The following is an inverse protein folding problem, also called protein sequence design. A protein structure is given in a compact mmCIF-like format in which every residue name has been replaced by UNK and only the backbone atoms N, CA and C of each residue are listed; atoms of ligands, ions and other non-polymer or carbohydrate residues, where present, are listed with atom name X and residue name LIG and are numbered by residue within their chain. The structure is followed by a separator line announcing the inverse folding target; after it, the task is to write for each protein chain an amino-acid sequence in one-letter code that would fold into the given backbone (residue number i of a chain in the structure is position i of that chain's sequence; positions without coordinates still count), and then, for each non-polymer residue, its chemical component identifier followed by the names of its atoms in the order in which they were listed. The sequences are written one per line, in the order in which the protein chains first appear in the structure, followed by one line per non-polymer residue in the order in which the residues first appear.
data_IF_461170468919
#
_entry.id   IF_461170468919
#
_cell.length_a   1.000
_cell.length_b   1.000
_cell.length_c   1.000
_cell.angle_alpha   90.00
_cell.angle_beta   90.00
_cell.angle_gamma   90.00
#
_symmetry.space_group_name_H-M   'P 1'
#
loop_
_entity.id
_entity.type
_entity.pdbx_description
1 polymer ?
#
# COMPACT_ATOMS: atom_id res chain seq x y z
N UNK A 1 -0.31 -4.60 0.60
CA UNK A 1 0.10 -3.77 1.65
C UNK A 1 -0.28 -4.18 3.08
N UNK A 2 0.15 -3.43 4.18
CA UNK A 2 0.09 -4.01 5.39
C UNK A 2 0.33 -2.35 6.39
N UNK A 3 -0.50 -1.87 7.66
CA UNK A 3 -0.33 -0.79 8.13
C UNK A 3 -0.41 -1.70 9.66
N UNK A 4 0.78 -1.38 10.52
CA UNK A 4 1.07 -1.25 11.85
C UNK A 4 1.04 -0.49 12.45
N UNK A 5 -0.09 -0.11 13.52
CA UNK A 5 -0.76 1.12 14.30
C UNK A 5 0.65 0.97 15.86
N UNK A 6 0.98 -0.14 16.62
CA UNK A 6 1.67 -0.01 17.41
C UNK A 6 3.10 0.40 17.19
N UNK A 7 3.53 0.23 15.64
CA UNK A 7 5.13 0.73 15.25
C UNK A 7 4.85 2.01 14.49
N UNK A 8 3.67 2.47 13.99
CA UNK A 8 3.92 3.42 13.15
C UNK A 8 4.64 2.66 11.84
N UNK A 9 4.16 2.01 10.99
CA UNK A 9 5.18 1.15 10.07
C UNK A 9 3.80 0.62 9.15
N UNK A 10 4.03 1.00 7.83
CA UNK A 10 3.25 0.86 6.52
C UNK A 10 4.00 -0.03 5.81
N UNK A 11 3.46 -1.51 5.33
CA UNK A 11 4.50 -1.96 4.18
C UNK A 11 3.78 -1.93 2.88
N UNK A 12 4.62 -1.67 2.00
CA UNK A 12 3.77 -1.38 0.70
C UNK A 12 5.03 -2.83 -0.03
N UNK A 13 4.01 -3.53 -0.92
CA UNK A 13 4.51 -4.45 -1.62
C UNK A 13 5.38 -3.98 -2.72
N UNK A 14 6.22 -4.22 -3.64
CA UNK A 14 6.39 -4.01 -5.34
C UNK A 14 5.39 -3.72 -6.10
N UNK A 15 4.45 -4.40 -5.89
CA UNK A 15 2.88 -3.89 -6.54
C UNK A 15 2.12 -3.30 -6.32
N UNK A 16 2.21 -2.89 -4.98
CA UNK A 16 1.29 -1.67 -4.34
C UNK A 16 2.29 -0.31 -4.86
N UNK A 17 3.81 -0.11 -4.91
CA UNK A 17 4.28 1.10 -5.47
C UNK A 17 4.19 1.00 -6.78
N UNK A 18 4.33 -0.41 -7.57
CA UNK A 18 4.57 -0.28 -8.87
C UNK A 18 3.19 0.78 -9.07
N UNK A 19 1.80 0.39 -8.69
CA UNK A 19 0.11 0.68 -9.25
C UNK A 19 0.02 1.92 -8.71
N UNK A 20 0.60 2.70 -7.66
CA UNK A 20 0.70 3.56 -7.63
C UNK A 20 1.38 5.13 -8.27
N UNK A 21 2.39 4.50 -8.42
CA UNK A 21 3.14 5.21 -9.98
C UNK A 21 2.20 5.15 -10.92
N UNK A 22 1.84 4.30 -11.43
CA UNK A 22 1.15 3.85 -12.86
C UNK A 22 0.19 4.70 -12.57
N UNK A 23 -0.74 4.84 -11.57
CA UNK A 23 -2.07 5.37 -11.33
C UNK A 23 -1.72 7.21 -11.25
N UNK A 24 -0.18 7.57 -11.20
CA UNK A 24 -0.10 8.97 -11.06
C UNK A 24 -0.11 9.20 -12.39
N UNK A 25 0.13 8.25 -13.44
CA UNK A 25 0.37 9.16 -15.05
C UNK A 25 -0.90 8.68 -15.90
N UNK A 26 -2.07 8.02 -15.20
CA UNK A 26 -3.22 8.28 -15.11
C UNK A 26 -4.40 9.63 -14.86
N UNK A 27 -4.86 9.93 -15.47
CA UNK A 27 -5.22 11.56 -15.49
C UNK A 27 -6.58 11.17 -14.54
N UNK A 28 -7.12 10.01 -14.87
CA UNK A 28 -8.57 9.32 -14.20
C UNK A 28 -8.60 8.97 -13.53
N UNK A 29 -7.10 8.34 -13.02
CA UNK A 29 -6.98 7.81 -11.83
C UNK A 29 -7.23 8.77 -10.50
N UNK A 30 -8.14 7.64 -9.23
CA UNK A 30 -8.14 8.36 -8.11
C UNK A 30 -6.94 8.27 -6.69
N UNK A 31 -5.61 7.62 -8.00
CA UNK A 31 -4.01 7.72 -6.90
C UNK A 31 -3.88 7.22 -6.17
N UNK A 32 -5.07 6.15 -5.83
CA UNK A 32 -5.60 6.01 -4.05
C UNK A 32 -5.26 4.30 -3.76
N UNK A 33 -4.94 3.68 -3.12
CA UNK A 33 -4.78 2.14 -1.97
C UNK A 33 -5.56 1.73 -1.00
N UNK A 34 -6.09 1.65 -0.58
CA UNK A 34 -6.90 1.21 0.82
C UNK A 34 -6.51 0.09 1.51
N UNK A 35 -6.05 -0.05 2.35
CA UNK A 35 -4.82 -1.27 3.19
C UNK A 35 -6.60 -1.73 4.14
N UNK A 36 -6.86 -3.07 3.67
CA UNK A 36 -8.26 -3.74 4.46
C UNK A 36 -7.71 -4.33 5.42
N UNK A 37 -6.36 -4.40 5.69
CA UNK A 37 -5.73 -5.07 6.55
C UNK A 37 -5.36 -4.61 7.81
N UNK A 38 -6.38 -4.63 8.65
CA UNK A 38 -6.46 -3.81 10.19
C UNK A 38 -6.85 -2.63 10.31
N UNK A 39 -5.87 -1.42 10.71
CA UNK A 39 -6.98 -0.55 10.91
C UNK A 39 -6.58 0.02 9.28
N UNK A 40 -7.88 0.69 8.67
CA UNK A 40 -8.31 1.58 7.28
C UNK A 40 -7.47 2.66 7.26
N UNK A 41 -6.17 2.48 6.51
CA UNK A 41 -5.31 3.36 5.93
C UNK A 41 -5.51 3.65 4.70
N UNK A 42 -5.47 4.75 4.01
CA UNK A 42 -5.67 5.03 2.58
C UNK A 42 -4.29 5.92 2.37
N UNK A 43 -3.59 5.28 1.44
CA UNK A 43 -2.47 5.65 0.28
C UNK A 43 -2.73 6.46 -1.19
N UNK A 44 -2.53 7.78 -1.02
CA UNK A 44 -2.97 8.65 -1.89
C UNK A 44 -1.81 8.93 -2.59
N UNK A 45 -1.23 8.98 -4.04
CA UNK A 45 -0.02 9.24 -4.43
C UNK A 45 -0.07 10.44 -5.18
N UNK A 46 0.91 11.75 -5.16
CA UNK A 46 0.79 13.10 -5.75
C UNK A 46 1.86 13.07 -5.63
N UNK A 47 2.35 14.06 -7.44
CA UNK A 47 3.54 14.52 -7.74
C UNK A 47 3.52 15.96 -6.52
N UNK A 48 5.43 15.61 -6.60
CA UNK A 48 6.02 16.32 -6.14
C UNK A 48 5.85 17.84 -5.69
N UNK A 49 5.68 18.85 -7.09
CA UNK A 49 5.31 19.75 -6.87
C UNK A 49 3.61 20.41 -7.21
N UNK A 50 2.64 19.09 -6.81
CA UNK A 50 1.20 19.56 -6.58
C UNK A 50 1.43 19.66 -4.95
N UNK A 51 0.25 20.99 -5.15
CA UNK A 51 -0.07 21.97 -3.58
C UNK A 51 -0.86 20.17 -2.92
N UNK A 52 -0.16 19.99 -2.12
CA UNK A 52 -0.58 18.35 -1.19
C UNK A 52 -1.98 18.68 -0.74
N UNK A 53 -3.24 17.95 -1.21
CA UNK A 53 -4.68 18.41 -0.63
C UNK A 53 -4.43 18.14 1.22
N UNK A 54 -4.99 19.16 2.25
CA UNK A 54 -4.82 18.98 3.26
C UNK A 54 -5.49 17.77 3.54
N UNK A 55 -4.94 16.59 4.09
CA UNK A 55 -5.83 15.19 4.57
C UNK A 55 -5.81 16.05 6.40
N UNK A 56 -7.09 16.79 6.29
CA UNK A 56 -7.28 16.74 7.78
C UNK A 56 -7.86 15.30 8.59
N UNK A 57 -8.14 14.46 7.95
CA UNK A 57 -8.02 13.03 8.41
C UNK A 57 -6.60 12.16 8.58
N UNK A 58 -6.81 11.78 9.86
CA UNK A 58 -5.13 11.05 10.28
C UNK A 58 -4.98 9.55 9.33
N UNK A 59 -6.14 8.98 8.34
CA UNK A 59 -5.84 7.64 7.92
C UNK A 59 -5.11 7.90 6.55
N UNK A 60 -5.27 9.43 5.65
CA UNK A 60 -4.88 9.33 4.61
C UNK A 60 -3.51 9.69 4.73
N UNK A 61 -2.80 9.04 4.18
CA UNK A 61 -0.86 8.85 4.34
C UNK A 61 -0.73 9.36 2.22
N UNK A 62 0.14 10.64 2.54
CA UNK A 62 0.39 11.13 0.86
C UNK A 62 1.61 10.35 0.44
N UNK A 63 1.81 10.05 -0.80
CA UNK A 63 3.18 9.82 -1.03
C UNK A 63 3.66 10.41 -2.52
N UNK A 64 4.22 11.08 -2.13
CA UNK A 64 5.25 11.77 -3.70
C UNK A 64 5.67 10.73 -4.77
N UNK A 65 5.84 11.21 -5.99
CA UNK A 65 6.41 10.46 -6.61
C UNK A 65 8.01 10.33 -6.44
N UNK A 66 8.39 10.98 -6.48
CA UNK A 66 10.36 10.75 -5.87
C UNK A 66 10.37 10.06 -4.71
N UNK A 67 8.77 9.17 -3.68
CA UNK A 67 9.24 9.07 -2.31
C UNK A 67 8.99 7.58 -2.99
N UNK A 68 7.65 6.94 -4.05
CA UNK A 68 7.41 6.12 -4.17
C UNK A 68 8.71 5.83 -5.28
N UNK A 69 9.31 5.97 -6.05
CA UNK A 69 10.74 5.91 -6.68
C UNK A 69 11.84 5.43 -5.77
N UNK A 70 11.82 6.41 -4.46
CA UNK A 70 13.07 5.78 -3.47
C UNK A 70 12.28 4.33 -2.66
N UNK A 71 10.80 4.48 -2.97
CA UNK A 71 10.32 2.92 -2.27
C UNK A 71 10.62 1.51 -2.96
N UNK A 72 10.67 2.37 -4.91
CA UNK A 72 10.71 1.02 -5.91
C UNK A 72 11.77 0.69 -5.51
N UNK A 73 12.84 1.65 -5.46
CA UNK A 73 14.79 1.42 -5.42
C UNK A 73 14.91 0.63 -4.20
N UNK A 74 13.86 0.32 -3.05
CA UNK A 74 14.14 -0.44 -1.88
C UNK A 74 14.47 -0.12 -0.59
N UNK A 75 14.68 1.57 -0.81
CA UNK A 75 14.56 2.21 0.21
C UNK A 75 13.72 2.81 1.45
N UNK A 76 13.53 2.96 2.57
CA UNK A 76 12.40 2.79 3.43
C UNK A 76 12.46 4.48 3.12
N UNK A 77 10.75 5.66 3.33
CA UNK A 77 10.49 6.57 3.35
C UNK A 77 9.66 7.27 4.77
N UNK A 78 9.93 8.24 5.20
CA UNK A 78 9.39 8.44 6.54
C UNK A 78 8.34 9.70 5.81
N UNK A 79 6.81 9.21 5.87
CA UNK A 79 5.93 10.21 6.11
C UNK A 79 5.09 10.90 7.38
N UNK A 80 5.21 11.93 7.69
CA UNK A 80 4.81 12.73 9.30
C UNK A 80 5.20 11.59 10.09
N UNK A 81 4.50 10.56 10.88
CA UNK A 81 4.90 9.66 12.20
C UNK A 81 5.06 8.38 11.65
N UNK A 82 4.97 8.42 10.07
CA UNK A 82 4.68 6.83 9.73
C UNK A 82 5.97 6.73 8.67
N UNK A 83 6.23 5.28 8.99
CA UNK A 83 7.79 4.50 8.21
C UNK A 83 7.04 3.55 7.21
N UNK A 84 7.38 4.12 5.95
CA UNK A 84 6.96 3.29 4.62
C UNK A 84 7.84 2.33 4.19
N UNK A 85 7.81 1.07 4.16
CA UNK A 85 9.14 0.16 4.21
C UNK A 85 8.68 -0.84 2.91
N UNK A 86 9.08 -0.51 2.23
CA UNK A 86 9.30 -1.45 0.49
C UNK A 86 9.09 -2.88 0.77
N UNK A 87 8.59 -3.86 0.51
CA UNK A 87 8.52 -5.19 0.80
C UNK A 87 8.50 -6.27 -0.35
N UNK A 88 9.26 -7.43 -0.26
CA UNK A 88 8.97 -8.26 -1.39
C UNK A 88 7.44 -8.77 -1.89
N UNK A 89 6.89 -9.24 -2.78
CA UNK A 89 5.17 -9.77 -2.95
C UNK A 89 5.17 -10.34 -2.11
N UNK A 90 6.25 -11.74 -2.17
CA UNK A 90 6.40 -12.86 -1.73
C UNK A 90 6.43 -12.75 -0.08
N UNK A 91 7.27 -11.95 0.20
CA UNK A 91 6.91 -11.94 1.95
C UNK A 91 5.32 -11.17 2.30
N UNK A 92 4.93 -10.67 1.63
CA UNK A 92 3.36 -10.61 2.04
C UNK A 92 2.68 -11.37 2.07
N UNK A 93 2.35 -12.41 1.15
CA UNK A 93 1.64 -13.45 1.32
C UNK A 93 2.58 -14.52 2.04
N UNK A 94 3.34 -15.04 2.84
CA UNK A 94 4.14 -15.86 3.68
C UNK A 94 3.29 -16.43 4.73
N UNK A 95 2.31 -15.43 5.54
CA UNK A 95 1.59 -15.84 6.66
C UNK A 95 0.14 -16.05 6.63
N UNK A 96 -0.09 -16.20 4.82
CA UNK A 96 -1.45 -16.25 4.95
C UNK A 96 -1.73 -17.58 4.69
N UNK A 97 -2.50 -18.29 5.40
CA UNK A 97 -3.32 -19.62 5.54
C UNK A 97 -4.04 -19.87 4.28
N UNK A 98 -4.22 -20.53 3.56
CA UNK A 98 -4.59 -20.91 2.13
C UNK A 98 -6.18 -20.74 2.67
N UNK A 99 -6.38 -19.61 2.05
CA UNK A 99 -8.18 -20.25 1.94
C UNK A 99 -9.19 -21.47 1.57
N UNK A 100 -10.10 -21.47 2.19
CA UNK A 100 -10.84 -22.76 1.84
C UNK A 100 -11.14 -23.12 0.61
N UNK A 101 -10.79 -24.20 -0.35
CA UNK A 101 -10.76 -24.12 -1.61
C UNK A 101 -12.04 -25.05 -1.33
N UNK A 102 -13.52 -24.82 -1.99
CA UNK A 102 -14.18 -25.41 -2.17
C UNK A 102 -13.87 -25.98 -3.82
N UNK A 103 -14.38 -27.39 -3.43
CA UNK A 103 -14.38 -28.92 -4.93
C UNK A 103 -15.34 -29.29 -4.74
N UNK A 104 -16.17 -28.45 -6.00
CA UNK A 104 -17.57 -28.77 -6.83
C UNK A 104 -17.54 -30.17 -6.90
N UNK A 105 -16.45 -31.14 -7.84
CA UNK A 105 -16.31 -32.42 -8.12
C UNK A 105 -16.49 -33.16 -6.97
N UNK A 106 -15.75 -32.78 -5.55
CA UNK A 106 -15.80 -33.68 -4.92
C UNK A 106 -16.78 -33.30 -3.19
N UNK A 107 -17.80 -31.57 -3.47
CA UNK A 107 -18.74 -31.47 -2.37
C UNK A 107 -17.36 -30.94 -1.73
N UNK A 108 -16.12 -31.02 -1.22
CA UNK A 108 -15.03 -31.01 -0.33
C UNK A 108 -14.70 -29.81 -0.06
N UNK A 109 -14.45 -28.99 1.06
CA UNK A 109 -13.88 -27.50 1.39
C UNK A 109 -11.94 -27.93 1.68
N UNK A 110 -11.16 -27.80 1.38
CA UNK A 110 -10.28 -28.08 1.86
C UNK A 110 -8.98 -26.78 2.03
#
# INVERSE_FOLDING_TARGET
MRYNQGTGRLELTERNVISLLNKLDDPRSARTLVCNDGDRLIVTAYEDHALPPHPDEPIILLLTRTQLEALAAGRTVRVRDVDVVPVADEAHYGDRDTGPVYMPSSGECR
#
